data_IF_258707472620
#
_entry.id   IF_258707472620
#
_cell.length_a   1.000
_cell.length_b   1.000
_cell.length_c   1.000
_cell.angle_alpha   90.00
_cell.angle_beta   90.00
_cell.angle_gamma   90.00
#
_symmetry.space_group_name_H-M   'P 1'
#
loop_
_entity.id
_entity.type
_entity.pdbx_description
1 polymer ?
#
# COMPACT_ATOMS: atom_id res chain seq x y z
N UNK A 1 -11.64 14.38 -11.50
CA UNK A 1 -11.89 14.66 -10.06
C UNK A 1 -10.52 14.67 -9.17
N UNK A 2 -10.45 16.13 -8.71
CA UNK A 2 -9.07 16.23 -7.85
C UNK A 2 -9.13 15.39 -6.69
N UNK A 3 -7.50 14.85 -6.41
CA UNK A 3 -7.07 14.30 -5.37
C UNK A 3 -6.49 15.38 -5.09
N UNK A 4 -6.52 15.20 -3.81
CA UNK A 4 -5.38 15.66 -2.75
C UNK A 4 -4.41 14.65 -1.71
N UNK A 5 -3.58 15.31 -0.69
CA UNK A 5 -2.46 14.52 -0.35
C UNK A 5 -2.79 13.62 0.89
N UNK A 6 -2.76 12.57 1.24
CA UNK A 6 -3.40 11.40 1.88
C UNK A 6 -4.47 10.59 1.39
N UNK A 7 -5.46 10.96 0.00
CA UNK A 7 -6.03 10.44 -0.41
C UNK A 7 -5.80 8.79 -1.37
N UNK A 8 -6.33 8.07 -1.66
CA UNK A 8 -6.35 7.12 -2.11
C UNK A 8 -6.90 6.76 -3.26
N UNK A 9 -7.02 6.27 -4.43
CA UNK A 9 -7.97 6.19 -5.88
C UNK A 9 -7.60 4.75 -6.32
N UNK A 10 -8.86 4.68 -6.77
CA UNK A 10 -8.90 2.83 -7.48
C UNK A 10 -9.24 3.34 -8.39
N UNK A 11 -9.45 2.23 -9.51
CA UNK A 11 -9.58 1.94 -11.02
C UNK A 11 -8.91 0.98 -11.95
N UNK A 12 -10.63 0.08 -11.69
CA UNK A 12 -10.36 -0.84 -12.32
C UNK A 12 -10.32 -0.64 -13.94
N UNK A 13 -9.84 -0.89 -14.90
CA UNK A 13 -9.59 -0.20 -16.40
C UNK A 13 -10.50 -1.28 -17.20
N UNK A 14 -11.58 -2.54 -16.26
CA UNK A 14 -11.96 -3.63 -17.46
C UNK A 14 -11.83 -3.59 -18.53
N UNK A 15 -12.86 -3.09 -19.41
CA UNK A 15 -12.65 -3.61 -20.80
C UNK A 15 -11.89 -2.34 -21.81
N UNK A 16 -11.48 -1.17 -20.86
CA UNK A 16 -10.15 -0.10 -21.06
C UNK A 16 -11.16 1.01 -20.40
N UNK A 17 -9.73 1.99 -20.50
CA UNK A 17 -10.50 3.53 -19.60
C UNK A 17 -9.29 4.29 -20.23
N UNK A 18 -9.66 5.31 -20.70
CA UNK A 18 -8.63 6.07 -21.08
C UNK A 18 -9.07 7.33 -19.56
N UNK A 19 -7.50 7.61 -19.14
CA UNK A 19 -7.53 8.57 -18.28
C UNK A 19 -6.39 9.52 -18.37
N UNK A 20 -6.16 10.66 -17.43
CA UNK A 20 -4.96 11.60 -17.69
C UNK A 20 -4.74 12.38 -16.24
N UNK A 21 -3.51 12.24 -15.21
CA UNK A 21 -3.62 13.42 -14.00
C UNK A 21 -2.55 14.04 -14.70
N UNK A 22 -2.76 15.42 -13.55
CA UNK A 22 -1.97 16.63 -14.01
C UNK A 22 -2.14 17.56 -12.88
N UNK A 23 -0.81 18.18 -12.26
CA UNK A 23 -0.62 18.54 -11.41
C UNK A 23 -1.75 19.71 -11.06
N UNK A 24 -2.48 20.13 -10.42
CA UNK A 24 -3.23 21.41 -10.60
C UNK A 24 -2.15 22.64 -9.91
N UNK A 25 -1.49 22.75 -9.11
CA UNK A 25 -0.47 23.49 -8.96
C UNK A 25 0.35 24.08 -10.16
N UNK A 26 0.63 25.30 -10.48
CA UNK A 26 1.35 26.03 -10.71
C UNK A 26 3.22 25.90 -10.05
N UNK A 27 3.09 25.93 -8.75
CA UNK A 27 4.09 26.20 -7.98
C UNK A 27 4.92 25.06 -7.12
N UNK A 28 4.05 24.28 -6.78
CA UNK A 28 4.15 23.06 -6.07
C UNK A 28 3.92 22.02 -6.23
N UNK A 29 5.58 21.05 -6.25
CA UNK A 29 5.20 19.72 -6.26
C UNK A 29 4.35 19.06 -5.94
N UNK A 30 3.60 17.79 -7.00
CA UNK A 30 2.98 16.70 -6.44
C UNK A 30 4.04 15.02 -6.34
N UNK A 31 4.02 14.39 -5.24
CA UNK A 31 4.59 13.46 -4.94
C UNK A 31 3.03 12.48 -4.76
N UNK A 32 2.96 11.59 -6.07
CA UNK A 32 2.61 10.36 -6.04
C UNK A 32 2.91 9.09 -6.28
N UNK A 33 2.44 8.09 -5.64
CA UNK A 33 2.41 6.60 -6.01
C UNK A 33 1.71 5.55 -7.46
N UNK A 34 1.59 5.41 -8.27
CA UNK A 34 0.62 4.96 -9.51
C UNK A 34 0.92 3.19 -9.05
N UNK A 35 0.38 2.98 -8.92
CA UNK A 35 0.41 1.22 -8.64
C UNK A 35 -0.52 0.46 -9.62
N UNK A 36 -0.16 -0.54 -9.94
CA UNK A 36 -0.68 -1.43 -10.93
C UNK A 36 -0.26 -2.78 -10.48
N UNK A 37 -1.91 -3.39 -10.47
CA UNK A 37 -2.07 -4.68 -9.75
C UNK A 37 -2.78 -5.45 -11.02
N UNK A 38 -2.27 -6.36 -11.80
CA UNK A 38 -2.75 -7.37 -12.49
C UNK A 38 -3.91 -7.74 -12.26
N UNK A 39 -5.28 -7.52 -12.76
CA UNK A 39 -6.69 -8.09 -12.20
C UNK A 39 -6.84 -9.78 -12.29
N UNK A 40 -7.41 -10.58 -10.79
CA UNK A 40 -7.68 -12.04 -11.38
C UNK A 40 -8.58 -12.46 -12.43
N UNK A 41 -9.15 -11.40 -12.87
CA UNK A 41 -9.79 -12.04 -14.23
C UNK A 41 -10.18 -10.32 -15.23
N UNK A 42 -9.57 -10.84 -16.22
CA UNK A 42 -10.04 -9.78 -17.41
C UNK A 42 -11.28 -9.38 -17.67
N UNK A 43 -11.19 -8.07 -18.06
CA UNK A 43 -12.47 -7.56 -19.12
C UNK A 43 -12.96 -7.10 -17.59
N UNK A 44 -14.56 -6.81 -18.20
CA UNK A 44 -15.88 -6.50 -17.28
C UNK A 44 -16.37 -5.10 -17.62
N UNK A 45 -16.64 -4.59 -16.78
CA UNK A 45 -16.97 -3.00 -16.36
C UNK A 45 -15.57 -2.25 -15.89
N UNK A 46 -15.54 -1.09 -16.48
CA UNK A 46 -14.70 -0.46 -15.96
C UNK A 46 -15.32 -0.15 -14.38
N UNK A 47 -14.15 0.45 -13.03
CA UNK A 47 -14.88 0.61 -12.10
C UNK A 47 -14.14 1.94 -11.74
N UNK A 48 -14.44 2.49 -10.65
CA UNK A 48 -13.44 3.90 -10.04
C UNK A 48 -14.42 3.85 -8.60
N UNK A 49 -13.27 3.96 -7.55
CA UNK A 49 -13.45 4.44 -6.30
C UNK A 49 -12.02 5.52 -5.50
N UNK A 50 -12.61 6.13 -4.45
CA UNK A 50 -11.73 7.01 -4.34
C UNK A 50 -12.17 6.61 -2.79
N UNK A 51 -10.95 7.39 -1.88
CA UNK A 51 -10.89 7.17 -0.33
C UNK A 51 -10.32 8.17 0.64
N UNK A 52 -10.77 8.99 1.25
CA UNK A 52 -9.93 9.83 2.31
C UNK A 52 -8.98 8.82 3.33
N UNK A 53 -8.11 8.61 3.04
CA UNK A 53 -7.42 7.78 4.13
C UNK A 53 -6.47 8.84 5.08
N UNK A 54 -6.82 10.12 5.62
CA UNK A 54 -6.25 10.65 6.38
C UNK A 54 -6.89 10.23 7.52
N UNK A 55 -8.27 10.05 7.74
CA UNK A 55 -9.34 9.79 9.08
C UNK A 55 -8.87 8.36 9.54
N UNK A 56 -8.06 7.42 8.74
CA UNK A 56 -8.23 6.30 8.42
C UNK A 56 -6.71 5.77 9.28
N UNK A 57 -5.58 6.31 8.87
CA UNK A 57 -4.06 6.41 8.88
C UNK A 57 -4.24 6.67 10.57
N UNK A 58 -3.66 4.88 11.02
CA UNK A 58 -2.93 5.25 12.61
C UNK A 58 -1.52 5.19 12.59
N UNK A 59 -1.15 5.53 13.72
CA UNK A 59 0.45 5.88 14.02
C UNK A 59 0.53 4.11 14.55
N UNK A 60 1.85 3.75 14.38
CA UNK A 60 1.95 2.66 15.07
C UNK A 60 1.42 1.36 14.61
N UNK A 61 0.55 1.05 13.33
CA UNK A 61 -0.48 0.58 12.80
C UNK A 61 -0.10 0.53 11.32
N UNK A 62 -0.81 -0.86 11.20
CA UNK A 62 -1.15 -0.48 9.42
C UNK A 62 -2.49 -0.73 8.96
N UNK A 63 -3.02 0.32 8.49
CA UNK A 63 -4.49 0.54 7.80
C UNK A 63 -4.85 0.10 6.46
N UNK A 64 -5.98 -0.88 5.97
CA UNK A 64 -6.16 -1.15 5.20
C UNK A 64 -6.50 0.01 4.05
N UNK A 65 -5.78 0.09 3.19
CA UNK A 65 -6.45 0.99 2.00
C UNK A 65 -7.18 -0.19 0.85
N UNK A 66 -7.46 -1.24 0.74
CA UNK A 66 -7.72 -1.94 -0.28
C UNK A 66 -7.82 -3.39 -0.07
N UNK A 67 -8.46 -3.89 -0.54
CA UNK A 67 -8.49 -5.67 -0.28
C UNK A 67 -9.28 -6.47 -1.49
N UNK A 68 -9.46 -7.70 -1.56
CA UNK A 68 -10.20 -8.47 -2.60
C UNK A 68 -11.52 -8.30 -2.23
N UNK A 69 -12.15 -8.16 -0.88
CA UNK A 69 -13.48 -8.27 -0.51
C UNK A 69 -13.70 -7.01 0.21
N UNK A 70 -13.05 -5.95 0.08
CA UNK A 70 -13.54 -4.42 0.79
C UNK A 70 -13.78 -4.59 2.13
N UNK A 71 -12.97 -5.55 3.33
CA UNK A 71 -13.26 -5.41 4.61
C UNK A 71 -12.85 -4.48 4.98
N UNK A 72 -13.81 -4.06 6.32
CA UNK A 72 -12.88 -3.27 7.27
C UNK A 72 -12.81 -2.03 6.44
N UNK A 73 -13.78 -1.06 5.84
CA UNK A 73 -14.15 -0.02 5.12
C UNK A 73 -13.01 0.08 3.66
N UNK A 74 -11.95 -0.79 3.54
CA UNK A 74 -11.09 -0.74 2.17
C UNK A 74 -11.61 -0.80 1.08
N UNK A 75 -11.12 -0.26 0.01
CA UNK A 75 -11.44 -0.47 -1.57
C UNK A 75 -11.32 -1.80 -1.94
N UNK A 76 -12.45 -2.15 -2.26
CA UNK A 76 -12.55 -3.35 -2.94
C UNK A 76 -11.86 -3.62 -4.44
N UNK A 77 -10.99 -4.59 -4.59
CA UNK A 77 -10.04 -4.48 -5.71
C UNK A 77 -10.89 -5.94 -6.63
N UNK A 78 -10.20 -5.63 -7.71
CA UNK A 78 -10.67 -7.85 -8.65
C UNK A 78 -9.33 -7.55 -8.62
N UNK A 79 -8.92 -8.11 -6.96
CA UNK A 79 -7.49 -8.95 -7.29
C UNK A 79 -7.52 -10.10 -5.86
N UNK A 80 -7.25 -10.82 -5.56
CA UNK A 80 -6.73 -11.51 -4.47
C UNK A 80 -5.71 -11.09 -3.92
N UNK A 81 -5.71 -9.82 -3.14
CA UNK A 81 -4.31 -9.16 -2.88
C UNK A 81 -4.88 -7.90 -1.79
N UNK A 82 -4.38 -7.55 -0.95
CA UNK A 82 -4.57 -6.62 0.47
C UNK A 82 -3.75 -5.30 0.06
N UNK A 83 -3.37 -4.00 0.31
CA UNK A 83 -2.97 -3.10 0.17
C UNK A 83 -3.08 -2.27 1.93
N UNK A 84 -2.16 -2.19 2.47
CA UNK A 84 -2.31 -1.55 3.79
C UNK A 84 -1.11 -0.05 3.64
N UNK A 85 -1.54 0.63 4.28
CA UNK A 85 -0.21 1.83 4.76
C UNK A 85 -0.19 1.58 6.46
N UNK A 86 1.43 2.05 6.21
CA UNK A 86 2.05 1.61 7.16
C UNK A 86 2.34 3.13 7.79
N UNK A 87 2.22 3.47 9.29
CA UNK A 87 3.09 4.97 9.42
C UNK A 87 3.26 4.34 10.96
N UNK A 88 4.59 4.59 10.96
CA UNK A 88 5.45 3.83 12.03
C UNK A 88 6.34 5.16 12.99
N UNK A 89 6.00 5.43 13.95
CA UNK A 89 7.16 6.47 14.68
C UNK A 89 8.38 5.35 15.08
N UNK A 90 9.65 6.36 14.91
CA UNK A 90 10.79 6.34 15.42
C UNK A 90 10.94 5.55 16.44
N UNK A 91 11.92 4.10 16.28
CA UNK A 91 12.13 3.28 17.81
C UNK A 91 11.21 2.32 17.85
N UNK A 92 9.44 2.32 17.50
CA UNK A 92 8.59 1.20 17.95
C UNK A 92 8.45 0.50 16.62
N UNK A 93 8.61 -0.96 16.67
CA UNK A 93 8.47 -1.84 15.91
C UNK A 93 6.99 -2.47 15.81
N UNK A 94 6.55 -3.08 14.72
CA UNK A 94 5.32 -3.17 14.27
C UNK A 94 5.37 -4.86 14.17
N UNK A 95 4.28 -5.48 14.46
CA UNK A 95 4.42 -7.06 13.83
C UNK A 95 3.13 -7.47 12.77
N UNK A 96 2.91 -7.91 12.21
CA UNK A 96 1.95 -8.21 11.57
C UNK A 96 1.86 -10.04 10.96
N UNK A 97 0.67 -10.07 11.20
CA UNK A 97 0.67 -11.55 10.69
C UNK A 97 -0.14 -11.74 9.47
N UNK A 98 1.21 -12.39 8.37
CA UNK A 98 0.89 -12.56 6.86
C UNK A 98 0.04 -14.26 7.58
N UNK A 99 -0.90 -14.34 6.48
CA UNK A 99 -1.84 -15.08 7.08
C UNK A 99 -1.64 -15.93 5.42
N UNK A 100 -1.34 -17.26 5.29
CA UNK A 100 -0.60 -18.04 4.53
C UNK A 100 -1.66 -17.98 3.18
N UNK A 101 -2.60 -17.45 2.81
CA UNK A 101 -3.13 -17.56 1.72
C UNK A 101 -2.54 -16.20 0.86
N UNK A 102 -1.99 -15.20 1.25
CA UNK A 102 -1.07 -14.37 0.50
C UNK A 102 0.38 -14.38 1.01
N UNK A 103 1.29 -15.51 0.24
CA UNK A 103 2.06 -15.81 0.51
C UNK A 103 3.74 -14.68 0.03
N UNK A 104 3.11 -13.49 -1.01
CA UNK A 104 3.96 -12.75 -1.34
C UNK A 104 4.11 -11.05 -0.33
N UNK A 105 5.21 -10.70 -0.39
CA UNK A 105 4.78 -9.47 0.51
C UNK A 105 5.63 -8.55 -0.31
N UNK A 106 5.00 -7.08 -0.43
CA UNK A 106 6.25 -5.91 -0.95
C UNK A 106 5.93 -5.19 -0.56
N UNK A 107 7.29 -4.27 0.30
CA UNK A 107 6.99 -3.33 0.88
C UNK A 107 7.67 -2.00 -0.09
N UNK A 108 7.05 -0.77 0.30
CA UNK A 108 7.29 0.76 -0.74
C UNK A 108 7.17 1.41 0.10
N UNK A 109 9.00 2.01 0.26
CA UNK A 109 9.14 3.08 0.97
C UNK A 109 8.46 4.31 0.73
N UNK A 110 7.90 5.32 1.32
CA UNK A 110 7.44 6.64 1.30
C UNK A 110 7.89 7.85 1.48
N UNK A 111 8.54 7.55 2.98
CA UNK A 111 9.26 8.06 4.06
C UNK A 111 9.78 7.61 4.72
N UNK A 112 10.84 8.07 5.72
CA UNK A 112 11.46 8.02 6.71
C UNK A 112 12.60 6.27 6.21
N UNK A 113 12.83 5.61 7.42
CA UNK A 113 13.45 4.40 7.06
C UNK A 113 13.06 3.39 8.10
N UNK A 114 13.08 2.26 7.29
CA UNK A 114 12.43 0.83 7.98
C UNK A 114 13.77 -0.32 8.10
N UNK A 115 14.43 -0.72 9.22
CA UNK A 115 14.97 -1.70 9.59
C UNK A 115 14.15 -3.50 9.68
N UNK A 116 14.84 -4.22 8.69
CA UNK A 116 14.42 -5.33 8.51
C UNK A 116 15.35 -6.15 8.39
N UNK A 117 15.90 -6.98 9.73
CA UNK A 117 17.15 -7.85 9.72
C UNK A 117 18.45 -7.04 9.43
N UNK A 118 19.26 -7.17 8.70
CA UNK A 118 20.42 -6.37 8.61
C UNK A 118 20.21 -5.49 7.47
N UNK A 119 19.28 -5.00 6.58
CA UNK A 119 18.73 -4.64 5.67
C UNK A 119 18.43 -3.17 5.99
N UNK A 120 18.56 -2.12 6.07
CA UNK A 120 17.33 -0.95 5.60
C UNK A 120 16.77 -0.02 4.95
N UNK A 121 15.85 -0.07 4.81
CA UNK A 121 14.83 0.53 3.48
C UNK A 121 15.06 2.42 4.07
N UNK A 122 15.07 2.68 3.11
CA UNK A 122 15.05 4.44 2.95
C UNK A 122 13.85 4.83 2.03
N UNK A 123 13.33 5.73 1.96
CA UNK A 123 12.41 6.43 1.21
C UNK A 123 12.79 6.20 -0.34
N UNK A 124 11.99 5.87 -1.00
CA UNK A 124 12.03 5.57 -2.51
C UNK A 124 12.65 3.65 -2.32
N UNK A 125 12.96 3.66 -1.94
CA UNK A 125 13.22 2.31 -1.36
C UNK A 125 12.48 1.05 -1.43
N UNK A 126 12.59 -0.33 -1.74
CA UNK A 126 11.62 -1.20 -1.65
C UNK A 126 11.98 -2.38 -1.79
N UNK A 127 11.25 -3.43 -0.82
CA UNK A 127 11.89 -4.79 -0.97
C UNK A 127 10.48 -6.12 -1.37
N UNK A 128 10.87 -7.09 -2.08
CA UNK A 128 10.23 -8.06 -1.95
C UNK A 128 10.52 -9.06 -0.66
N UNK A 129 10.03 -9.27 -0.09
CA UNK A 129 9.89 -10.85 0.84
C UNK A 129 9.08 -12.29 0.60
N UNK A 130 9.79 -13.00 0.56
CA UNK A 130 9.78 -14.33 0.44
C UNK A 130 9.45 -15.46 1.34
N UNK A 131 8.42 -16.28 0.77
CA UNK A 131 7.80 -17.16 1.98
C UNK A 131 8.40 -17.48 2.93
N UNK A 132 9.41 -17.91 3.30
CA UNK A 132 10.30 -18.06 4.09
C UNK A 132 10.51 -17.45 5.26
N UNK A 133 10.72 -15.92 4.90
CA UNK A 133 10.65 -15.09 5.75
C UNK A 133 9.61 -14.47 6.59
N UNK A 134 8.31 -15.02 5.79
CA UNK A 134 7.00 -14.52 6.32
C UNK A 134 6.51 -15.63 7.18
N UNK A 135 6.64 -17.26 6.67
CA UNK A 135 5.85 -18.24 7.26
C UNK A 135 6.22 -18.47 8.94
N UNK A 136 7.05 -18.39 9.07
CA UNK A 136 7.41 -18.29 11.02
C UNK A 136 6.94 -17.19 12.05
N UNK A 137 7.49 -16.10 11.53
CA UNK A 137 7.27 -15.04 12.69
C UNK A 137 6.45 -14.18 12.49
N UNK A 138 5.62 -13.99 11.24
CA UNK A 138 4.76 -12.68 10.89
C UNK A 138 5.74 -11.85 10.64
N UNK A 139 5.34 -10.73 9.84
CA UNK A 139 6.30 -9.24 9.61
C UNK A 139 6.69 -8.70 10.64
N UNK A 140 8.03 -8.62 10.47
CA UNK A 140 8.69 -7.66 11.75
C UNK A 140 9.23 -6.15 11.28
N UNK A 141 8.62 -5.25 11.79
CA UNK A 141 9.11 -4.02 10.96
C UNK A 141 9.71 -2.95 12.15
N UNK A 142 11.00 -2.52 12.19
CA UNK A 142 11.14 -1.85 13.18
C UNK A 142 11.33 -0.46 12.50
N UNK A 143 11.19 0.68 12.89
CA UNK A 143 11.31 2.33 12.46
C UNK A 143 12.77 2.69 13.04
N UNK A 144 13.76 3.20 11.99
CA UNK A 144 14.62 3.83 12.34
C UNK A 144 14.79 5.28 12.57
N UNK A 145 13.34 5.96 11.74
CA UNK A 145 12.97 7.22 11.67
C UNK A 145 11.81 7.03 11.56
N UNK A 146 10.76 8.27 11.91
CA UNK A 146 9.23 8.68 11.92
C UNK A 146 9.12 7.64 10.14
N UNK A 147 8.21 6.61 9.73
CA UNK A 147 8.43 6.05 8.89
C UNK A 147 6.94 5.78 8.03
N UNK A 148 7.01 6.22 6.64
CA UNK A 148 5.20 5.99 6.06
C UNK A 148 6.06 4.79 4.61
N UNK A 149 4.74 3.71 4.72
CA UNK A 149 5.04 2.94 3.71
C UNK A 149 4.05 2.09 2.75
N UNK A 150 3.73 1.99 1.71
CA UNK A 150 2.91 0.83 1.68
C UNK A 150 3.51 -0.48 1.70
N UNK A 151 2.30 -1.67 2.34
CA UNK A 151 2.55 -2.48 2.63
C UNK A 151 1.63 -3.32 1.80
N UNK A 152 2.43 -4.55 0.72
CA UNK A 152 0.97 -5.31 -0.15
C UNK A 152 1.42 -6.70 -0.05
N UNK A 153 0.08 -7.21 0.31
CA UNK A 153 0.28 -8.81 0.20
C UNK A 153 -0.53 -9.45 -1.09
N UNK A 154 0.12 -10.55 -1.78
CA UNK A 154 -0.09 -10.99 -2.79
C UNK A 154 -0.28 -11.93 -2.97
N UNK A 155 -1.74 -12.66 -3.70
CA UNK A 155 -1.39 -14.21 -3.97
C UNK A 155 -0.51 -14.82 -4.74
#
# INVERSE_FOLDING_TARGET
MPITAGEFQYMSAGSGVRHSGSNLSATEPAHLLQIWITPDQPGGDPAYADMDTNTLKQRNALTWFASGNGRDGSVKMRQNAEIYFGQISADPSITHDITSYLPHAWIQMIKGSLKRGNSTLHAGDSASLDDAAINNTGLHLLAESDAEFLLFLLA
#
